data_IF_820777458136
#
_entry.id   IF_820777458136
#
_cell.length_a   1.000
_cell.length_b   1.000
_cell.length_c   1.000
_cell.angle_alpha   90.00
_cell.angle_beta   90.00
_cell.angle_gamma   90.00
#
_symmetry.space_group_name_H-M   'P 1'
#
loop_
_entity.id
_entity.type
_entity.pdbx_description
1 polymer ?
#
# COMPACT_ATOMS: atom_id res chain seq x y z
N UNK A 1 8.08 -5.58 3.19
CA UNK A 1 6.94 -4.73 4.16
C UNK A 1 6.31 -3.63 3.26
N UNK A 2 7.04 -2.51 2.50
CA UNK A 2 6.54 -1.35 1.61
C UNK A 2 5.81 -1.82 0.44
N UNK A 3 6.33 -2.81 -0.02
CA UNK A 3 5.38 -3.51 -1.55
C UNK A 3 4.02 -4.04 -0.47
N UNK A 4 4.34 -4.53 0.69
CA UNK A 4 3.10 -5.24 0.81
C UNK A 4 2.21 -3.88 1.57
N UNK A 5 2.08 -3.17 1.68
CA UNK A 5 1.79 -1.72 2.18
C UNK A 5 1.37 -1.16 0.79
N UNK A 6 2.22 -0.95 -0.09
CA UNK A 6 1.61 -0.50 -1.81
C UNK A 6 0.50 -1.41 -1.97
N UNK A 7 0.57 -2.64 -1.78
CA UNK A 7 -0.63 -3.56 -2.21
C UNK A 7 -1.98 -3.50 -1.57
N UNK A 8 -1.43 -3.33 -0.44
CA UNK A 8 -3.22 -2.97 0.84
C UNK A 8 -3.61 -1.73 0.34
N UNK A 9 -2.65 -0.57 0.01
CA UNK A 9 -3.33 0.63 -0.35
C UNK A 9 -4.25 0.35 -1.53
N UNK A 10 -3.53 -0.04 -2.73
CA UNK A 10 -4.22 -0.41 -3.93
C UNK A 10 -5.64 -0.73 -3.84
N UNK A 11 -5.76 -2.05 -2.78
CA UNK A 11 -6.60 -2.75 -2.57
C UNK A 11 -7.84 -1.72 -1.63
N UNK A 12 -7.35 -1.15 -0.78
CA UNK A 12 -8.49 -0.20 0.01
C UNK A 12 -8.74 1.10 -1.30
N UNK A 13 -8.08 1.22 -1.82
CA UNK A 13 -8.73 2.18 -2.64
C UNK A 13 -9.56 1.85 -3.66
N UNK A 14 -9.17 0.40 -4.26
CA UNK A 14 -10.13 -0.15 -5.55
C UNK A 14 -11.47 -0.87 -4.45
N UNK A 15 -11.43 -1.32 -3.33
CA UNK A 15 -12.63 -1.60 -2.93
C UNK A 15 -13.50 -0.38 -1.59
N UNK A 16 -13.23 0.51 -1.13
CA UNK A 16 -13.99 1.73 -0.79
C UNK A 16 -13.58 2.99 -1.18
N UNK A 17 -12.81 3.03 -2.58
CA UNK A 17 -13.12 4.45 -2.83
C UNK A 17 -12.15 5.39 -1.85
N UNK A 18 -11.32 4.99 -0.47
CA UNK A 18 -10.78 5.47 0.25
C UNK A 18 -9.42 6.41 -0.55
N UNK A 19 -8.89 7.27 0.51
CA UNK A 19 -7.74 7.76 0.01
C UNK A 19 -6.72 6.73 0.55
N UNK A 20 -5.33 6.53 -0.27
CA UNK A 20 -4.50 6.09 0.21
C UNK A 20 -3.87 6.79 1.98
N UNK A 21 -3.75 5.53 2.86
CA UNK A 21 -3.54 5.93 4.05
C UNK A 21 -1.71 6.76 3.75
N UNK A 22 -2.46 7.79 4.70
CA UNK A 22 -1.59 9.05 4.98
C UNK A 22 -1.04 8.76 6.20
N UNK A 23 -1.19 7.71 6.99
CA UNK A 23 -0.37 7.41 8.54
C UNK A 23 -0.13 6.23 8.32
N UNK A 24 1.15 5.99 8.26
CA UNK A 24 1.65 4.18 7.92
C UNK A 24 3.12 3.82 8.66
N UNK A 25 2.60 3.23 9.51
CA UNK A 25 4.32 2.69 10.08
C UNK A 25 4.52 1.46 9.88
N UNK A 26 5.70 1.72 9.35
CA UNK A 26 5.99 0.24 8.70
C UNK A 26 7.28 -0.36 9.51
N UNK A 27 7.48 -1.54 9.89
CA UNK A 27 8.12 -2.21 10.81
C UNK A 27 8.30 -3.70 10.28
N UNK A 28 9.64 -4.08 10.64
CA UNK A 28 9.80 -5.77 10.51
C UNK A 28 8.71 -6.79 10.34
N UNK A 29 8.45 -6.39 12.20
CA UNK A 29 7.90 -7.61 12.13
C UNK A 29 6.36 -6.99 12.15
N UNK A 30 5.76 -6.28 12.30
CA UNK A 30 4.52 -5.73 12.29
C UNK A 30 4.48 -4.42 12.29
N UNK A 31 3.08 -4.19 11.19
CA UNK A 31 2.99 -2.28 10.52
C UNK A 31 1.50 -2.48 10.77
N UNK A 32 1.74 -0.85 10.63
CA UNK A 32 0.40 -0.16 10.96
C UNK A 32 -0.26 0.44 9.68
N UNK A 33 -1.30 0.59 9.20
CA UNK A 33 -1.97 1.70 8.10
C UNK A 33 -3.31 1.97 8.71
N UNK A 34 -3.51 3.73 8.36
CA UNK A 34 -4.27 4.42 9.11
C UNK A 34 -5.38 4.58 7.95
N UNK A 35 -6.76 4.08 7.36
CA UNK A 35 -7.58 4.73 6.49
C UNK A 35 -8.92 5.41 6.40
N UNK A 36 -9.31 6.62 5.95
CA UNK A 36 -10.38 7.07 6.07
C UNK A 36 -11.33 6.84 5.28
N UNK A 37 -12.08 6.01 6.45
CA UNK A 37 -13.80 5.41 5.88
C UNK A 37 -14.80 5.77 6.88
N UNK A 38 -15.83 5.49 5.70
CA UNK A 38 -17.23 5.93 6.43
C UNK A 38 -17.84 5.25 7.39
N UNK A 39 -17.85 4.27 7.62
CA UNK A 39 -17.89 2.99 8.29
C UNK A 39 -16.84 1.98 8.52
N UNK A 40 -16.89 1.16 9.78
CA UNK A 40 -15.58 0.01 10.06
C UNK A 40 -16.24 -0.70 9.15
N UNK A 41 -15.18 -1.33 8.47
CA UNK A 41 -15.55 -2.67 7.71
C UNK A 41 -15.77 -3.76 8.77
N UNK A 42 -16.84 -4.52 7.69
CA UNK A 42 -17.59 -5.78 8.11
C UNK A 42 -16.73 -7.03 8.62
N UNK A 43 -16.69 -7.68 9.48
CA UNK A 43 -15.51 -9.21 9.12
C UNK A 43 -15.39 -9.74 7.87
N UNK A 44 -16.57 -9.79 7.27
CA UNK A 44 -16.38 -10.12 5.66
C UNK A 44 -15.58 -9.60 4.96
N UNK A 45 -15.52 -7.93 4.64
CA UNK A 45 -14.63 -7.01 4.18
C UNK A 45 -13.27 -7.55 4.81
N UNK A 46 -13.13 -7.34 6.19
CA UNK A 46 -11.57 -7.41 6.28
C UNK A 46 -11.28 -9.01 6.20
N UNK A 47 -11.72 -9.88 6.07
CA UNK A 47 -11.28 -11.05 5.50
C UNK A 47 -11.08 -10.82 3.79
N UNK A 48 -11.75 -10.48 2.97
CA UNK A 48 -11.64 -9.59 1.79
C UNK A 48 -10.51 -9.40 0.78
N UNK A 49 -10.21 -8.32 2.11
CA UNK A 49 -8.89 -7.43 1.78
C UNK A 49 -7.65 -8.40 2.50
N UNK A 50 -8.14 -9.04 3.17
CA UNK A 50 -6.69 -10.03 3.65
C UNK A 50 -6.63 -11.03 2.22
N UNK A 51 -7.59 -11.59 1.80
CA UNK A 51 -7.16 -12.84 0.70
C UNK A 51 -7.00 -11.78 -0.42
N UNK A 52 -7.66 -10.75 -1.15
CA UNK A 52 -7.52 -9.90 -2.06
C UNK A 52 -5.64 -9.33 -2.37
N UNK A 53 -5.10 -8.71 -0.61
CA UNK A 53 -3.69 -8.75 -1.16
C UNK A 53 -2.51 -9.89 -1.11
N UNK A 54 -3.37 -10.89 -0.69
CA UNK A 54 -2.82 -12.21 -0.76
C UNK A 54 -2.91 -13.09 -2.05
N UNK A 55 -3.94 -13.08 -2.70
CA UNK A 55 -4.05 -13.01 -4.44
C UNK A 55 -2.90 -12.21 -5.44
N UNK A 56 -2.99 -10.96 -5.00
CA UNK A 56 -1.89 -10.47 -5.81
C UNK A 56 -0.81 -10.93 -5.10
N UNK A 57 -0.24 -10.94 -4.06
CA UNK A 57 1.05 -11.63 -4.08
C UNK A 57 0.81 -13.05 -4.64
N UNK A 58 0.66 -13.37 -4.60
CA UNK A 58 0.96 -14.99 -5.75
C UNK A 58 0.92 -15.36 -7.01
N UNK A 59 0.23 -14.14 -7.36
CA UNK A 59 0.18 -13.87 -9.08
C UNK A 59 1.50 -13.59 -9.23
N UNK A 60 2.57 -13.28 -8.60
CA UNK A 60 4.17 -13.23 -8.78
C UNK A 60 4.78 -12.00 -9.87
N UNK A 61 3.75 -10.86 -9.22
CA UNK A 61 3.44 -9.11 -10.21
C UNK A 61 5.33 -9.09 -9.81
N UNK A 62 5.88 -8.44 -10.77
CA UNK A 62 6.96 -8.08 -11.20
C UNK A 62 6.81 -6.09 -10.73
N UNK A 63 8.04 -6.17 -9.50
CA UNK A 63 8.04 -4.70 -9.05
C UNK A 63 9.14 -4.09 -9.23
N UNK A 64 8.80 -3.10 -10.49
CA UNK A 64 9.91 -2.56 -11.07
C UNK A 64 9.84 -0.18 -10.42
N UNK A 65 11.23 -0.14 -10.68
CA UNK A 65 11.57 1.14 -10.33
C UNK A 65 11.95 2.00 -11.70
N UNK A 66 11.59 2.88 -11.58
CA UNK A 66 11.77 4.41 -12.82
C UNK A 66 11.80 5.13 -12.22
N UNK A 67 12.50 6.31 -12.82
CA UNK A 67 12.88 7.68 -12.46
C UNK A 67 12.06 8.56 -13.46
N UNK A 68 11.54 9.16 -12.80
CA UNK A 68 10.97 10.84 -14.15
C UNK A 68 11.13 11.99 -13.22
N UNK A 69 10.49 13.02 -14.03
CA UNK A 69 10.48 14.26 -13.91
C UNK A 69 9.46 14.33 -12.22
N UNK A 70 9.09 15.30 -11.82
CA UNK A 70 7.80 15.52 -11.01
C UNK A 70 6.69 15.71 -12.01
N UNK A 71 7.00 16.94 -12.98
CA UNK A 71 5.93 17.22 -13.48
C UNK A 71 5.40 15.68 -14.13
N UNK A 72 5.98 15.01 -14.97
CA UNK A 72 5.67 14.04 -15.30
C UNK A 72 5.22 12.64 -14.43
N UNK A 73 5.42 12.55 -13.39
CA UNK A 73 5.10 11.57 -12.55
C UNK A 73 3.81 12.50 -11.32
N UNK A 74 3.46 13.17 -11.98
CA UNK A 74 2.08 14.61 -10.90
C UNK A 74 0.95 13.65 -12.18
N UNK A 75 0.72 13.08 -12.68
CA UNK A 75 0.16 12.88 -13.31
C UNK A 75 -0.13 10.93 -13.61
N UNK A 76 0.76 10.85 -13.14
CA UNK A 76 0.44 9.32 -12.83
C UNK A 76 -0.10 8.98 -12.06
N UNK A 77 0.92 9.57 -10.63
CA UNK A 77 0.92 9.32 -8.85
C UNK A 77 0.23 10.27 -8.13
N UNK A 78 -0.36 10.46 -7.19
CA UNK A 78 -0.75 11.44 -5.97
C UNK A 78 0.85 11.91 -5.32
N UNK A 79 1.17 12.96 -5.23
CA UNK A 79 2.57 13.62 -4.66
C UNK A 79 2.29 14.33 -3.36
N UNK A 80 0.83 14.05 -2.62
CA UNK A 80 0.46 14.97 -1.75
C UNK A 80 1.39 14.48 -0.49
N UNK A 81 1.60 13.37 -0.72
CA UNK A 81 2.13 12.62 0.63
C UNK A 81 4.14 12.84 0.93
N UNK A 82 4.46 13.56 -0.27
CA UNK A 82 6.00 13.94 -0.50
C UNK A 82 6.16 15.53 -0.43
N UNK A 83 7.23 15.52 0.13
CA UNK A 83 7.46 16.76 0.80
C UNK A 83 7.73 18.02 0.03
N UNK A 84 7.53 19.15 0.33
CA UNK A 84 7.69 20.39 -0.79
C UNK A 84 8.96 20.47 -1.35
N UNK A 85 10.03 20.26 -0.72
CA UNK A 85 11.27 20.30 -1.12
C UNK A 85 11.61 18.55 -2.10
N UNK A 86 11.19 17.96 -1.57
CA UNK A 86 11.13 16.90 -3.05
C UNK A 86 12.05 16.89 -3.87
N UNK A 87 12.79 15.53 -4.41
CA UNK A 87 13.65 16.08 -5.67
C UNK A 87 12.86 16.24 -6.84
N UNK A 88 13.24 17.26 -7.95
CA UNK A 88 12.90 17.17 -9.76
C UNK A 88 12.57 15.73 -10.08
N UNK A 89 13.43 14.85 -9.83
CA UNK A 89 13.16 13.78 -10.36
C UNK A 89 12.69 12.73 -8.90
N UNK A 90 11.29 12.12 -9.43
CA UNK A 90 10.72 11.35 -8.52
C UNK A 90 11.10 9.55 -8.81
N UNK A 91 11.56 8.70 -8.24
CA UNK A 91 11.39 7.40 -8.05
C UNK A 91 10.15 6.87 -8.20
N UNK A 92 9.63 6.12 -8.91
CA UNK A 92 8.22 5.45 -9.58
C UNK A 92 8.27 3.89 -9.29
N UNK A 93 7.81 3.14 -7.95
CA UNK A 93 7.32 1.84 -7.98
C UNK A 93 6.18 1.75 -8.68
N UNK A 94 6.05 0.46 -9.31
CA UNK A 94 5.05 -0.35 -10.25
C UNK A 94 5.21 -1.84 -9.59
N UNK A 95 4.09 -1.66 -9.05
CA UNK A 95 3.53 -3.75 -8.57
C UNK A 95 2.82 -4.25 -9.81
N UNK A 96 3.32 -4.82 -10.89
CA UNK A 96 2.74 -5.19 -12.01
C UNK A 96 2.11 -3.84 -12.63
N UNK A 97 0.48 -4.33 -12.88
CA UNK A 97 -0.65 -3.44 -13.46
C UNK A 97 -1.67 -2.60 -12.43
N UNK A 98 -1.02 -3.42 -11.20
CA UNK A 98 -1.82 -3.40 -9.91
C UNK A 98 -1.63 -2.09 -8.93
N UNK A 99 -0.79 -1.41 -8.85
CA UNK A 99 -0.20 -0.33 -8.31
C UNK A 99 0.79 1.11 -8.69
N UNK A 100 1.06 1.82 -8.57
CA UNK A 100 1.89 2.99 -9.08
C UNK A 100 2.03 3.87 -7.85
N UNK A 101 3.32 4.13 -7.19
CA UNK A 101 3.22 4.88 -6.40
C UNK A 101 4.78 5.70 -6.11
N UNK A 102 4.91 7.03 -5.52
CA UNK A 102 5.99 7.32 -5.60
C UNK A 102 6.91 7.15 -4.05
N UNK A 103 7.79 6.34 -4.40
CA UNK A 103 8.34 5.73 -3.03
C UNK A 103 9.48 5.90 -3.13
N UNK A 104 10.43 6.05 -1.87
CA UNK A 104 11.32 5.67 -1.80
C UNK A 104 11.89 4.51 -0.58
N UNK A 105 11.08 3.86 -0.61
CA UNK A 105 11.61 2.63 0.82
C UNK A 105 11.85 1.44 -0.45
N UNK A 106 12.68 0.56 0.10
CA UNK A 106 12.89 -0.83 -0.41
C UNK A 106 12.01 -1.72 -0.72
N UNK A 107 12.23 -2.48 -2.07
CA UNK A 107 10.94 -3.15 -2.75
C UNK A 107 11.58 -4.34 -2.82
N UNK A 108 10.59 -5.42 -2.90
CA UNK A 108 11.01 -6.82 -3.33
C UNK A 108 10.98 -6.53 -4.84
N UNK A 109 11.52 -7.40 -5.63
CA UNK A 109 11.81 -7.38 -7.06
C UNK A 109 10.54 -8.20 -7.81
N UNK A 110 9.95 -8.84 -7.31
CA UNK A 110 8.44 -10.10 -7.36
C UNK A 110 7.41 -9.94 -6.15
N UNK A 111 6.11 -9.83 -6.33
CA UNK A 111 5.45 -10.04 -5.49
C UNK A 111 5.51 -11.62 -4.45
N UNK A 112 6.00 -12.19 -5.22
CA UNK A 112 6.23 -13.66 -4.66
C UNK A 112 7.36 -13.80 -3.77
N UNK A 113 8.17 -12.53 -3.45
CA UNK A 113 9.21 -13.05 -2.44
C UNK A 113 8.52 -12.54 -1.01
N UNK A 114 7.24 -11.85 -0.99
CA UNK A 114 6.96 -11.20 0.13
C UNK A 114 6.35 -12.09 1.23
N UNK A 115 5.69 -13.17 0.30
CA UNK A 115 5.18 -14.22 1.52
C UNK A 115 3.77 -14.04 1.60
N UNK A 116 3.19 -14.12 2.56
CA UNK A 116 1.71 -14.03 2.93
C UNK A 116 1.92 -13.20 3.85
N UNK A 117 0.58 -12.87 3.75
CA UNK A 117 -0.04 -11.04 4.32
C UNK A 117 -1.29 -11.63 5.43
N UNK A 118 -1.05 -11.00 6.54
CA UNK A 118 -1.83 -11.42 7.70
C UNK A 118 -2.51 -10.28 8.44
N UNK A 119 -3.86 -10.00 8.62
CA UNK A 119 -4.16 -8.86 9.35
C UNK A 119 -4.37 -9.33 10.92
N UNK A 120 -3.31 -8.96 11.75
CA UNK A 120 -3.47 -9.24 12.98
C UNK A 120 -4.65 -8.13 13.82
N UNK A 121 -4.77 -7.11 13.43
CA UNK A 121 -5.95 -6.90 14.90
C UNK A 121 -6.73 -4.93 13.88
N UNK A 122 -7.55 -4.82 14.38
CA UNK A 122 -8.03 -3.24 13.31
C UNK A 122 -8.64 -2.95 14.52
N UNK A 123 -8.94 -1.58 14.40
CA UNK A 123 -9.88 -0.84 14.95
C UNK A 123 -10.86 0.54 14.33
N UNK A 124 -11.62 0.71 14.61
CA UNK A 124 -12.33 2.13 14.18
C UNK A 124 -12.80 3.21 15.11
N UNK A 125 -12.02 4.24 14.88
CA UNK A 125 -12.51 5.80 15.35
C UNK A 125 -12.51 6.65 14.56
N UNK A 126 -13.31 7.73 14.88
CA UNK A 126 -14.15 8.66 14.61
C UNK A 126 -13.64 9.03 12.94
N UNK A 127 -13.91 7.86 11.91
CA UNK A 127 -13.68 7.67 10.78
C UNK A 127 -12.18 7.32 10.49
N UNK A 128 -11.55 6.93 11.26
CA UNK A 128 -10.29 6.14 11.13
C UNK A 128 -10.61 4.55 11.34
N UNK A 129 -10.13 3.86 10.49
CA UNK A 129 -9.81 2.35 10.41
C UNK A 129 -8.80 2.32 10.80
N UNK A 130 -8.05 1.47 11.47
CA UNK A 130 -6.19 1.26 11.84
C UNK A 130 -6.23 -0.06 11.81
N UNK A 131 -5.52 -0.62 10.70
CA UNK A 131 -5.02 -1.97 10.50
C UNK A 131 -4.10 -2.18 11.02
N UNK A 132 -3.35 -3.28 11.99
CA UNK A 132 -2.26 -4.08 11.47
C UNK A 132 -1.90 -5.57 11.01
N UNK A 133 -1.18 -5.21 10.51
CA UNK A 133 -0.70 -6.10 9.67
C UNK A 133 1.02 -6.93 9.96
N UNK A 134 1.06 -8.03 9.23
CA UNK A 134 2.39 -8.65 9.04
C UNK A 134 2.26 -9.03 7.94
N UNK A 135 3.70 -9.68 7.22
CA UNK A 135 4.10 -10.36 6.37
C UNK A 135 5.19 -11.35 6.66
N UNK A 136 5.17 -12.86 6.22
CA UNK A 136 5.84 -14.18 6.28
C UNK A 136 6.32 -14.72 5.39
N UNK A 137 7.50 -14.73 4.80
CA UNK A 137 7.78 -15.52 4.35
C UNK A 137 8.61 -16.39 4.06
#
# INVERSE_FOLDING_TARGET
MHTAEHILNATMVRMFGCPRSRNAHIERKKSKCDYELLACPTEEQVAEIEAKVNEVISRGLDVTVEYMPREEAAGIVDLSKLPEDASETLRIVRVGDYDTCACAGSHVSNTSEIGTFKILSHDYENGRWRVRWKVTG
#
